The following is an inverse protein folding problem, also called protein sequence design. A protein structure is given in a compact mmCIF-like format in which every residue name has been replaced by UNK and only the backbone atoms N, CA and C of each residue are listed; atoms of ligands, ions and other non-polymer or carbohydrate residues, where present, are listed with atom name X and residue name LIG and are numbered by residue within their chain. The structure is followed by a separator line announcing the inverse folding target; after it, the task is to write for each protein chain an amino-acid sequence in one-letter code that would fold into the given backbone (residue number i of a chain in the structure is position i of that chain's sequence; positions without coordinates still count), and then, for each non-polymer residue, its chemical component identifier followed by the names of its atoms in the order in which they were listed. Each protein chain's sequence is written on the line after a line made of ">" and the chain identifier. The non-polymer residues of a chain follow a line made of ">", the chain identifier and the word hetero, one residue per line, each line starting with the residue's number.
data_IF_919423969521
#
_entry.id   IF_919423969521
#
_cell.length_a   1.000
_cell.length_b   1.000
_cell.length_c   1.000
_cell.angle_alpha   90.00
_cell.angle_beta   90.00
_cell.angle_gamma   90.00
#
_symmetry.space_group_name_H-M   'P 1'
#
loop_
_entity.id
_entity.type
_entity.pdbx_description
1 polymer ?
#
# COMPACT_ATOMS: atom_id res chain seq x y z
N UNK A 1 -11.62 16.10 -8.08
CA UNK A 1 -10.54 16.74 -7.87
C UNK A 1 -10.04 17.61 -8.56
N UNK A 2 -10.14 19.40 -8.85
CA UNK A 2 -10.01 20.03 -9.96
C UNK A 2 -8.53 20.08 -10.80
N UNK A 3 -7.54 19.76 -9.25
CA UNK A 3 -5.98 19.94 -9.56
C UNK A 3 -5.33 19.07 -9.61
N UNK A 4 -5.52 17.89 -9.40
CA UNK A 4 -4.58 16.43 -9.40
C UNK A 4 -5.20 15.66 -10.47
N UNK A 5 -3.72 14.53 -11.03
CA UNK A 5 -4.00 13.60 -11.48
C UNK A 5 -3.94 12.32 -10.60
N UNK A 6 -5.06 11.24 -10.94
CA UNK A 6 -4.85 9.51 -10.48
C UNK A 6 -4.71 8.64 -11.25
N UNK A 7 -3.80 7.71 -11.36
CA UNK A 7 -3.96 6.34 -12.09
C UNK A 7 -4.82 5.48 -10.94
N UNK A 8 -6.06 4.89 -11.27
CA UNK A 8 -5.75 3.54 -10.22
C UNK A 8 -5.71 2.46 -11.31
N UNK A 9 -5.25 1.27 -10.95
CA UNK A 9 -5.37 -0.11 -11.43
C UNK A 9 -6.20 -1.39 -9.73
N UNK A 10 -7.79 -1.86 -10.64
CA UNK A 10 -8.01 -3.12 -9.68
C UNK A 10 -7.47 -4.42 -10.29
N UNK A 11 -7.74 -5.11 -9.21
CA UNK A 11 -7.25 -6.51 -9.90
C UNK A 11 -8.13 -6.36 -10.97
N UNK A 12 -6.72 -7.60 -12.22
CA UNK A 12 -5.73 -8.36 -12.15
C UNK A 12 -4.40 -7.11 -12.03
N UNK A 13 -3.41 -7.09 -11.39
CA UNK A 13 -2.56 -6.11 -11.08
C UNK A 13 -1.35 -7.01 -11.35
N UNK A 14 -0.89 -6.32 -12.38
CA UNK A 14 0.90 -7.36 -12.68
C UNK A 14 1.89 -6.71 -12.70
N UNK A 15 1.50 -5.98 -11.34
CA UNK A 15 2.72 -5.25 -10.91
C UNK A 15 3.13 -3.78 -11.50
N UNK A 16 3.77 -2.48 -10.54
CA UNK A 16 4.15 -1.17 -11.28
C UNK A 16 4.30 -1.22 -12.65
N UNK A 17 5.07 -1.96 -13.14
CA UNK A 17 6.36 -1.98 -14.40
C UNK A 17 5.71 -2.10 -15.51
N UNK A 18 4.53 -3.15 -15.28
CA UNK A 18 3.92 -3.18 -16.33
C UNK A 18 2.76 -2.00 -16.95
N UNK A 19 2.47 -0.77 -16.10
CA UNK A 19 1.73 0.19 -16.08
C UNK A 19 2.29 1.22 -16.05
N UNK A 20 3.56 1.55 -16.18
CA UNK A 20 4.40 2.32 -16.29
C UNK A 20 4.16 3.47 -17.95
N UNK A 21 3.86 2.71 -18.73
CA UNK A 21 4.26 3.53 -20.15
C UNK A 21 2.85 3.79 -20.18
N UNK A 22 1.40 3.07 -19.79
CA UNK A 22 0.46 3.69 -20.12
C UNK A 22 0.42 5.12 -18.90
N UNK A 23 0.78 5.03 -17.69
CA UNK A 23 0.93 6.27 -17.06
C UNK A 23 1.51 7.51 -17.46
N UNK A 24 2.28 6.60 -18.05
CA UNK A 24 3.41 7.80 -18.61
C UNK A 24 2.49 8.55 -20.28
N UNK A 25 2.03 8.09 -20.43
CA UNK A 25 0.95 8.51 -21.25
C UNK A 25 -0.22 9.26 -21.63
N UNK A 26 -1.05 8.85 -19.90
CA UNK A 26 -1.74 9.23 -19.73
C UNK A 26 -1.58 10.62 -18.81
N UNK A 27 -0.06 11.03 -18.00
CA UNK A 27 0.09 11.89 -17.66
C UNK A 27 0.55 12.78 -18.90
N UNK A 28 0.42 12.21 -20.07
CA UNK A 28 1.35 13.74 -21.30
C UNK A 28 0.09 14.12 -21.30
N UNK A 29 -1.09 13.24 -21.83
CA UNK A 29 -2.75 13.88 -22.03
C UNK A 29 -3.19 14.56 -20.85
N UNK A 30 -3.20 14.63 -19.41
CA UNK A 30 -3.40 15.56 -18.58
C UNK A 30 -2.58 17.03 -18.66
N UNK A 31 -1.36 16.56 -19.00
CA UNK A 31 -0.33 17.91 -18.93
C UNK A 31 -0.91 18.79 -19.71
N UNK A 32 -1.28 18.24 -21.35
CA UNK A 32 -1.52 19.04 -22.49
C UNK A 32 -3.25 19.83 -21.93
N UNK A 33 -3.83 19.16 -21.57
CA UNK A 33 -5.45 19.57 -21.09
C UNK A 33 -5.18 20.74 -19.98
N UNK A 34 -4.85 19.61 -18.98
CA UNK A 34 -4.59 20.46 -17.00
C UNK A 34 -3.67 21.68 -17.54
N UNK A 35 -2.62 21.62 -18.12
CA UNK A 35 -1.49 22.35 -17.76
C UNK A 35 -0.68 23.03 -16.62
N UNK A 36 -0.67 22.11 -16.01
CA UNK A 36 -0.04 22.20 -14.51
C UNK A 36 1.36 22.70 -14.68
N UNK A 37 1.28 23.29 -13.89
CA UNK A 37 3.01 24.58 -13.65
C UNK A 37 4.16 23.37 -12.87
N UNK A 38 3.34 23.14 -11.85
CA UNK A 38 4.40 22.16 -11.12
C UNK A 38 3.70 21.11 -10.60
N UNK A 39 4.79 19.88 -10.34
CA UNK A 39 4.68 19.11 -9.45
C UNK A 39 4.66 19.35 -8.09
N UNK A 40 3.80 19.12 -7.11
CA UNK A 40 3.96 19.38 -5.70
C UNK A 40 3.94 18.31 -5.02
N UNK A 41 3.64 17.28 -5.06
CA UNK A 41 3.61 16.16 -4.29
C UNK A 41 3.49 14.80 -5.49
N UNK A 42 3.93 13.35 -5.24
CA UNK A 42 3.41 12.52 -5.33
C UNK A 42 3.38 11.23 -4.10
N UNK A 43 2.01 10.43 -4.98
CA UNK A 43 1.99 9.61 -3.99
C UNK A 43 1.14 8.19 -4.37
N UNK A 44 2.22 6.83 -3.99
CA UNK A 44 2.22 5.40 -4.15
C UNK A 44 1.13 4.68 -3.14
N UNK A 45 -0.11 4.52 -3.20
CA UNK A 45 -0.77 3.32 -2.19
C UNK A 45 -1.06 2.34 -3.15
N UNK A 46 -1.13 1.28 -2.42
CA UNK A 46 -1.00 0.00 -2.24
C UNK A 46 -2.26 -0.53 -1.49
N UNK A 47 -2.91 -1.34 -1.66
CA UNK A 47 -4.23 -2.02 -0.87
C UNK A 47 -4.40 -3.52 -0.98
N UNK A 48 -3.72 -3.89 -0.25
CA UNK A 48 -3.67 -5.79 -0.10
C UNK A 48 -4.53 -5.82 0.50
N UNK A 49 -5.12 -7.03 0.12
CA UNK A 49 -6.24 -7.79 0.83
C UNK A 49 -5.82 -9.51 0.71
N UNK A 50 -5.43 -9.88 2.19
CA UNK A 50 -4.96 -11.06 2.49
C UNK A 50 -5.86 -11.87 3.19
N UNK A 51 -5.87 -12.76 2.32
CA UNK A 51 -7.07 -14.22 3.16
C UNK A 51 -6.58 -14.69 3.67
N UNK A 52 -6.42 -14.92 5.03
CA UNK A 52 -5.65 -15.57 6.06
C UNK A 52 -6.54 -16.63 6.59
N UNK A 53 -6.13 -18.16 6.53
CA UNK A 53 -6.73 -18.73 6.25
C UNK A 53 -6.99 -19.34 8.23
N UNK A 54 -8.47 -20.00 8.47
CA UNK A 54 -8.62 -20.28 9.88
C UNK A 54 -8.40 -21.70 9.82
N UNK A 55 -7.47 -22.07 10.76
CA UNK A 55 -7.84 -23.85 11.79
C UNK A 55 -8.19 -23.78 12.74
N UNK A 56 -8.84 -24.69 12.56
CA UNK A 56 -9.95 -25.53 13.76
C UNK A 56 -11.11 -23.96 14.02
N UNK A 57 -11.35 -23.23 13.43
CA UNK A 57 -11.88 -22.07 14.17
C UNK A 57 -10.92 -20.83 14.17
N UNK A 58 -9.26 -21.06 14.68
CA UNK A 58 -8.85 -19.93 15.37
C UNK A 58 -8.03 -19.64 14.05
N UNK A 59 -7.07 -18.37 14.28
CA UNK A 59 -5.89 -17.94 13.38
C UNK A 59 -4.96 -17.67 14.36
N UNK A 60 -3.67 -17.80 13.57
CA UNK A 60 -2.45 -17.50 13.85
C UNK A 60 -2.13 -16.55 13.52
N UNK A 61 -1.95 -14.89 13.89
CA UNK A 61 -1.88 -14.20 13.21
C UNK A 61 -0.31 -13.87 12.98
N UNK A 62 0.52 -14.08 13.87
CA UNK A 62 1.94 -14.37 14.20
C UNK A 62 2.78 -15.00 12.65
N UNK A 63 1.94 -15.85 12.70
CA UNK A 63 2.58 -16.80 10.87
C UNK A 63 2.35 -15.56 9.75
N UNK A 64 1.35 -14.70 9.56
CA UNK A 64 1.65 -13.59 9.00
C UNK A 64 1.88 -12.53 9.13
N UNK A 65 1.92 -11.78 10.18
CA UNK A 65 1.85 -10.46 10.65
C UNK A 65 2.80 -10.60 11.56
N UNK A 66 3.74 -9.26 11.49
CA UNK A 66 4.95 -9.45 12.06
C UNK A 66 4.38 -7.87 13.60
N UNK A 67 3.54 -8.57 14.17
CA UNK A 67 2.61 -7.46 15.17
C UNK A 67 3.02 -8.31 16.40
N UNK A 68 3.57 -7.23 16.96
CA UNK A 68 4.00 -7.39 18.39
C UNK A 68 2.50 -7.71 19.22
N UNK A 69 2.21 -8.69 20.13
CA UNK A 69 1.45 -8.42 21.36
C UNK A 69 -0.20 -7.86 20.89
N UNK A 70 -0.23 -8.29 19.47
CA UNK A 70 -1.78 -8.12 19.52
C UNK A 70 -3.04 -8.42 20.54
N UNK A 71 -2.86 -9.35 21.11
CA UNK A 71 -4.20 -10.39 21.76
C UNK A 71 -3.20 -10.91 22.72
N UNK A 72 -4.00 -10.93 23.86
CA UNK A 72 -4.16 -11.54 25.38
C UNK A 72 -4.13 -12.82 24.93
N UNK A 73 -3.20 -13.92 24.81
CA UNK A 73 -3.39 -14.92 25.13
C UNK A 73 -4.54 -15.68 26.27
N UNK A 74 -5.79 -15.43 25.66
CA UNK A 74 -6.72 -15.70 26.83
C UNK A 74 -7.56 -17.03 25.91
N UNK A 75 -7.84 -18.29 26.13
CA UNK A 75 -8.06 -19.10 25.32
C UNK A 75 -9.85 -19.08 25.54
N UNK A 76 -10.45 -18.18 26.27
CA UNK A 76 -11.81 -17.28 26.22
C UNK A 76 -12.43 -16.69 25.33
N UNK A 77 -11.13 -16.25 25.07
CA UNK A 77 -11.33 -14.99 24.06
C UNK A 77 -11.62 -15.34 22.21
N UNK A 78 -12.22 -14.51 21.57
CA UNK A 78 -11.82 -14.32 19.99
C UNK A 78 -11.91 -13.12 19.23
N UNK A 79 -10.98 -12.95 18.59
CA UNK A 79 -10.33 -11.75 17.72
C UNK A 79 -11.92 -11.99 16.56
N UNK A 80 -12.67 -11.09 16.96
CA UNK A 80 -13.80 -10.55 15.60
C UNK A 80 -12.91 -9.91 15.23
N UNK A 81 -12.04 -8.92 15.71
CA UNK A 81 -11.49 -7.36 14.29
C UNK A 81 -10.42 -7.08 14.90
N UNK A 82 -9.26 -6.33 13.96
CA UNK A 82 -8.58 -5.29 14.82
C UNK A 82 -8.59 -4.29 13.82
N UNK A 83 -7.70 -2.95 14.31
CA UNK A 83 -7.57 -2.09 13.33
C UNK A 83 -6.34 -1.20 14.04
N UNK A 84 -5.04 -1.50 13.40
CA UNK A 84 -3.75 -0.30 13.71
C UNK A 84 -3.43 0.51 12.49
N UNK A 85 -3.21 1.97 13.17
CA UNK A 85 -2.74 2.85 11.81
C UNK A 85 -2.30 3.13 12.38
N UNK A 86 -0.95 4.10 11.26
CA UNK A 86 0.28 4.44 11.76
C UNK A 86 0.47 5.53 10.76
N UNK A 87 1.38 6.72 10.59
CA UNK A 87 1.83 7.56 9.97
C UNK A 87 3.66 7.73 10.47
N UNK A 88 4.48 8.00 9.36
CA UNK A 88 5.75 7.95 9.95
C UNK A 88 6.15 9.12 8.82
N UNK A 89 7.59 9.60 8.85
CA UNK A 89 8.50 10.35 7.67
C UNK A 89 9.92 9.03 7.81
N UNK A 90 10.06 8.96 7.04
CA UNK A 90 11.43 7.88 6.47
C UNK A 90 12.44 9.41 6.69
N UNK A 91 13.33 9.16 7.64
CA UNK A 91 14.26 10.27 8.16
C UNK A 91 15.37 10.69 6.92
N UNK A 92 15.52 9.45 6.17
CA UNK A 92 16.63 9.53 4.93
C UNK A 92 15.92 10.19 3.67
N UNK A 93 14.91 9.88 3.37
CA UNK A 93 14.21 10.79 2.40
C UNK A 93 13.39 11.79 2.57
N UNK A 94 12.33 11.71 3.70
CA UNK A 94 11.66 12.81 3.98
C UNK A 94 10.14 12.46 3.50
N UNK A 95 10.05 11.30 2.66
CA UNK A 95 9.16 10.72 2.52
C UNK A 95 8.28 10.01 3.49
N UNK A 96 6.81 10.67 3.38
CA UNK A 96 5.64 9.71 4.41
C UNK A 96 4.97 8.95 4.00
N UNK A 97 4.86 8.03 5.00
CA UNK A 97 3.89 6.83 4.75
C UNK A 97 2.62 6.91 5.64
N UNK A 98 1.76 6.71 5.61
CA UNK A 98 0.63 6.43 6.18
C UNK A 98 -0.14 4.88 6.15
N UNK A 99 0.17 4.03 7.22
CA UNK A 99 -0.28 2.68 6.97
C UNK A 99 -2.09 2.21 7.82
N UNK A 100 -2.74 1.61 7.13
CA UNK A 100 -4.08 0.80 7.76
C UNK A 100 -3.86 -0.29 7.27
N UNK A 101 -4.11 -1.10 8.85
CA UNK A 101 -4.09 -2.46 8.56
C UNK A 101 -5.10 -3.10 9.41
N UNK A 102 -5.97 -3.74 9.08
CA UNK A 102 -7.59 -4.03 9.70
C UNK A 102 -8.31 -5.49 9.02
N UNK A 103 -8.77 -6.04 10.05
CA UNK A 103 -9.23 -7.54 9.67
C UNK A 103 -10.86 -7.10 9.21
N UNK A 104 -11.16 -7.52 8.46
CA UNK A 104 -12.66 -7.82 7.71
C UNK A 104 -13.52 -9.10 8.79
N UNK A 105 -14.61 -8.79 8.31
CA UNK A 105 -15.64 -9.77 9.01
C UNK A 105 -15.19 -11.12 8.00
N UNK A 106 -15.62 -12.49 8.99
CA UNK A 106 -15.05 -13.42 8.58
C UNK A 106 -15.54 -13.85 6.69
N UNK A 107 -15.02 -14.62 6.01
CA UNK A 107 -15.47 -14.95 4.74
C UNK A 107 -15.22 -16.45 4.74
N UNK A 108 -16.04 -17.31 5.09
CA UNK A 108 -15.85 -18.74 4.96
C UNK A 108 -15.42 -19.09 6.24
N UNK A 109 -14.24 -19.95 5.75
CA UNK A 109 -13.13 -20.72 6.70
C UNK A 109 -11.51 -19.13 6.84
N UNK A 110 -11.95 -17.66 6.03
CA UNK A 110 -11.07 -16.93 5.84
C UNK A 110 -11.13 -15.93 6.91
N UNK A 111 -9.97 -15.01 7.11
CA UNK A 111 -10.21 -13.87 8.10
C UNK A 111 -9.41 -12.87 7.02
N UNK A 112 -10.23 -12.21 6.07
CA UNK A 112 -9.71 -10.83 4.92
C UNK A 112 -8.70 -9.77 5.81
N UNK A 113 -8.04 -9.76 5.63
CA UNK A 113 -6.84 -8.53 6.28
C UNK A 113 -6.58 -7.14 5.46
N UNK A 114 -6.97 -6.36 4.94
CA UNK A 114 -6.70 -5.03 4.45
C UNK A 114 -5.76 -4.67 4.64
N UNK A 115 -4.48 -4.66 4.26
CA UNK A 115 -3.32 -4.11 4.17
C UNK A 115 -3.53 -2.90 3.49
N UNK A 116 -3.42 -1.50 3.55
CA UNK A 116 -3.39 -0.57 3.03
C UNK A 116 -2.28 0.01 2.86
N UNK A 117 -0.87 0.90 2.19
CA UNK A 117 0.00 1.49 2.54
C UNK A 117 0.10 2.73 1.68
N UNK A 118 0.32 3.72 1.77
CA UNK A 118 0.38 5.34 0.91
C UNK A 118 1.79 5.74 1.28
N UNK A 119 2.70 5.59 0.33
CA UNK A 119 4.05 6.53 0.62
C UNK A 119 3.73 7.53 -0.33
N UNK A 120 3.75 8.73 0.45
CA UNK A 120 3.75 10.29 -0.25
C UNK A 120 5.50 10.94 0.25
N UNK A 121 5.71 11.57 -1.37
CA UNK A 121 6.65 12.28 -1.38
C UNK A 121 6.45 14.34 -1.83
N UNK A 122 6.90 15.01 -0.80
CA UNK A 122 6.68 16.55 -1.59
C UNK A 122 7.60 16.63 -2.40
N UNK A 123 7.39 17.25 -3.35
CA UNK A 123 8.32 17.48 -4.07
C UNK A 123 8.18 19.00 -5.07
N UNK A 124 9.30 19.62 -5.90
CA UNK A 124 8.88 20.44 -6.69
C UNK A 124 9.02 19.73 -7.87
N UNK A 125 8.49 19.54 -8.89
CA UNK A 125 9.10 19.02 -10.44
C UNK A 125 8.06 19.31 -11.43
N UNK A 126 8.97 19.43 -12.45
CA UNK A 126 8.29 19.80 -13.41
C UNK A 126 7.58 19.00 -13.73
N UNK A 127 6.50 19.24 -14.67
CA UNK A 127 5.63 18.34 -14.86
C UNK A 127 5.81 17.44 -16.33
N UNK A 128 6.85 18.29 -17.22
CA UNK A 128 7.51 17.81 -17.89
C UNK A 128 8.86 16.66 -17.83
N UNK A 129 8.93 16.83 -16.54
CA UNK A 129 10.57 15.46 -16.00
C UNK A 129 10.09 14.36 -15.73
N UNK A 130 9.38 13.82 -16.75
CA UNK A 130 9.02 12.25 -16.55
C UNK A 130 10.16 11.00 -15.61
N UNK A 131 11.54 11.58 -16.34
CA UNK A 131 12.42 11.07 -15.46
C UNK A 131 12.66 11.23 -14.16
N UNK A 132 12.21 12.69 -13.22
CA UNK A 132 12.18 12.67 -12.14
C UNK A 132 11.21 12.88 -11.33
N UNK A 133 9.85 12.31 -12.26
CA UNK A 133 8.51 11.48 -12.01
C UNK A 133 8.56 10.18 -11.12
N UNK A 134 9.36 9.21 -12.24
CA UNK A 134 10.03 8.09 -12.23
C UNK A 134 10.67 7.80 -11.34
N UNK A 135 11.56 8.36 -11.04
CA UNK A 135 12.92 8.51 -9.67
C UNK A 135 11.97 8.68 -8.56
N UNK A 136 11.11 9.36 -8.29
CA UNK A 136 10.23 9.77 -7.39
C UNK A 136 9.33 8.42 -7.01
N UNK A 137 8.55 8.02 -8.06
CA UNK A 137 7.89 6.93 -7.57
C UNK A 137 8.50 5.36 -7.57
N UNK A 138 9.93 5.42 -7.82
CA UNK A 138 10.43 3.81 -7.50
C UNK A 138 11.19 4.14 -6.25
N UNK A 139 11.48 5.42 -5.83
CA UNK A 139 11.84 5.90 -4.41
C UNK A 139 10.13 5.18 -3.49
N UNK A 140 9.68 5.94 -3.80
CA UNK A 140 7.92 5.73 -3.18
C UNK A 140 7.99 4.32 -2.91
N UNK A 141 7.79 3.12 -3.93
CA UNK A 141 7.71 2.31 -4.14
C UNK A 141 8.98 1.13 -3.14
N UNK A 142 9.85 1.79 -2.75
CA UNK A 142 11.10 1.27 -2.10
C UNK A 142 10.32 0.89 -0.51
N UNK A 143 9.83 2.79 -0.21
CA UNK A 143 9.93 2.80 0.89
C UNK A 143 8.54 1.98 1.21
N UNK A 144 7.23 1.67 0.39
CA UNK A 144 6.43 1.19 0.74
C UNK A 144 6.63 -0.08 0.97
N UNK A 145 7.53 -1.10 -0.10
CA UNK A 145 7.29 -2.45 0.07
C UNK A 145 8.50 -2.58 1.26
N UNK A 146 9.55 -1.99 1.67
CA UNK A 146 9.78 -1.65 3.21
C UNK A 146 9.49 -1.96 4.39
N UNK A 147 7.90 -1.04 4.52
CA UNK A 147 7.12 -0.95 5.21
C UNK A 147 6.32 -1.95 5.16
N UNK A 148 5.55 -2.80 4.22
CA UNK A 148 5.13 -3.89 3.50
C UNK A 148 5.46 -4.93 4.12
N UNK A 149 7.08 -5.31 3.75
CA UNK A 149 7.58 -6.72 4.36
C UNK A 149 8.67 -6.26 5.71
N UNK A 150 8.15 -5.06 6.41
CA UNK A 150 8.90 -5.20 8.06
C UNK A 150 6.98 -5.31 8.99
N UNK A 151 6.14 -5.25 8.17
CA UNK A 151 4.99 -5.06 8.53
C UNK A 151 4.23 -7.35 8.54
N UNK A 152 4.45 -7.61 7.34
CA UNK A 152 4.27 -9.14 7.20
C UNK A 152 5.34 -10.27 6.79
N UNK A 153 4.91 -11.54 7.27
CA UNK A 153 5.46 -12.35 6.87
C UNK A 153 5.62 -12.48 5.34
N UNK A 154 6.44 -12.31 4.59
CA UNK A 154 7.09 -12.04 3.64
C UNK A 154 6.15 -13.54 2.42
N UNK A 155 6.23 -14.36 2.37
CA UNK A 155 6.24 -15.97 1.87
C UNK A 155 4.69 -16.02 1.90
N UNK A 156 4.42 -16.42 3.40
CA UNK A 156 2.69 -16.79 3.21
C UNK A 156 1.57 -15.86 2.55
N UNK A 157 2.66 -14.53 2.61
CA UNK A 157 1.54 -13.22 2.52
C UNK A 157 1.81 -13.03 1.00
N UNK A 158 2.35 -13.42 0.40
CA UNK A 158 2.52 -13.01 -1.17
C UNK A 158 1.74 -14.07 -1.92
N UNK A 159 1.70 -15.44 -1.29
CA UNK A 159 0.87 -16.62 -1.86
C UNK A 159 -0.85 -16.39 -1.87
N UNK A 160 -1.03 -15.49 -0.70
CA UNK A 160 -2.28 -15.33 -0.34
C UNK A 160 -2.76 -13.42 -0.76
N UNK A 161 -1.92 -12.61 -1.54
CA UNK A 161 -2.42 -11.46 -2.06
C UNK A 161 -2.92 -11.30 -3.55
N UNK A 162 -4.34 -11.24 -3.82
CA UNK A 162 -4.80 -10.89 -4.90
C UNK A 162 -4.18 -9.62 -5.32
#
# INVERSE_FOLDING_TARGET
>A
RRTGFSFNRLAPYAGLDAYLDEIQRVWRLYCEIAQPIRVRSLRLRYINRIEVPLVGGQVDLDKYLKLQNMIVDDQHMTLTGFLSQYSAIDRETGHQVAVVLTAQNLEGDKLPIIFDNAATANVDLDPADWQGLLQTLTALRSLKNRVFFGTVEKQPCLDLSQ
#
